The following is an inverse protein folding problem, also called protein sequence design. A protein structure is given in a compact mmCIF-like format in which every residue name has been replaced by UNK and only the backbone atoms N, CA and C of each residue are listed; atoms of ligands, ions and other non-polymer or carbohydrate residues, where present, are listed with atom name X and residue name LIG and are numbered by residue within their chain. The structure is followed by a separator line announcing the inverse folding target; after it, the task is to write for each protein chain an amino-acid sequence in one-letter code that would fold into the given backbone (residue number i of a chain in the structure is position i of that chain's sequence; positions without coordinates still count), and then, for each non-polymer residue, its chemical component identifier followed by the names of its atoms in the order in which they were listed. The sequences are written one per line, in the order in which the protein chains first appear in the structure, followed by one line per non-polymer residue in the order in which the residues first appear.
data_IF_405517260752
#
_entry.id   IF_405517260752
#
_cell.length_a   1.000
_cell.length_b   1.000
_cell.length_c   1.000
_cell.angle_alpha   90.00
_cell.angle_beta   90.00
_cell.angle_gamma   90.00
#
_symmetry.space_group_name_H-M   'P 1'
#
loop_
_entity.id
_entity.type
_entity.pdbx_description
1 polymer ?
#
# COMPACT_ATOMS: atom_id res chain seq x y z
N UNK A 1 -12.31 -5.22 -15.58
CA UNK A 1 -13.78 -5.00 -15.23
C UNK A 1 -14.09 -6.49 -15.14
N UNK A 2 -14.89 -6.85 -14.21
CA UNK A 2 -15.49 -8.31 -14.52
C UNK A 2 -17.28 -8.00 -13.89
N UNK A 3 -17.82 -7.86 -14.92
CA UNK A 3 -19.61 -8.10 -13.99
C UNK A 3 -19.98 -9.53 -13.69
N UNK A 4 -20.01 -9.56 -12.59
CA UNK A 4 -20.54 -10.65 -11.35
C UNK A 4 -22.46 -10.18 -11.77
N UNK A 5 -22.74 -11.84 -11.85
CA UNK A 5 -24.18 -11.97 -12.14
C UNK A 5 -25.03 -11.56 -11.37
N UNK A 6 -25.03 -10.78 -10.28
CA UNK A 6 -25.10 -10.19 -9.13
C UNK A 6 -25.22 -8.26 -9.56
N UNK A 7 -24.81 -8.12 -10.84
CA UNK A 7 -24.05 -6.99 -11.16
C UNK A 7 -23.96 -6.08 -10.32
N UNK A 8 -23.21 -6.61 -9.19
CA UNK A 8 -21.93 -5.94 -8.90
C UNK A 8 -20.72 -6.13 -9.72
N UNK A 9 -20.06 -5.06 -9.85
CA UNK A 9 -18.04 -4.86 -10.81
C UNK A 9 -17.15 -5.51 -10.14
N UNK A 10 -16.16 -6.42 -10.23
CA UNK A 10 -15.29 -6.74 -9.71
C UNK A 10 -14.21 -6.04 -10.40
N UNK A 11 -13.12 -5.05 -9.81
CA UNK A 11 -12.37 -4.28 -10.43
C UNK A 11 -10.75 -4.96 -9.15
N UNK A 12 -9.79 -5.10 -10.09
CA UNK A 12 -8.68 -5.28 -9.88
C UNK A 12 -8.10 -3.50 -9.68
N UNK A 13 -6.96 -3.05 -8.35
CA UNK A 13 -7.02 -1.95 -8.53
C UNK A 13 -5.47 -1.85 -7.87
N UNK A 14 -3.85 -1.12 -8.18
CA UNK A 14 -3.20 -0.98 -7.50
C UNK A 14 -2.84 0.13 -6.81
N UNK A 15 -2.67 0.56 -5.79
CA UNK A 15 -1.76 1.79 -5.87
C UNK A 15 -0.75 2.00 -5.88
N UNK A 16 -0.86 3.58 -6.95
CA UNK A 16 0.87 4.25 -7.61
C UNK A 16 1.02 4.45 -6.73
N UNK A 17 0.49 6.54 -5.99
CA UNK A 17 1.34 6.96 -5.15
C UNK A 17 0.41 7.09 -4.21
N UNK A 18 1.21 8.11 -3.14
CA UNK A 18 0.20 8.97 -1.99
C UNK A 18 -0.08 10.24 -2.23
N UNK A 19 -1.36 10.69 -1.98
CA UNK A 19 -1.59 12.03 -1.96
C UNK A 19 -2.39 12.17 -1.12
N UNK A 20 -2.07 13.91 -0.74
CA UNK A 20 -2.93 14.45 -0.25
C UNK A 20 -4.46 15.12 -0.98
N UNK A 21 -5.78 15.17 -0.32
CA UNK A 21 -6.89 15.47 -1.09
C UNK A 21 -6.27 17.13 -0.60
N UNK A 22 -6.87 17.86 -1.31
CA UNK A 22 -7.11 19.32 -0.54
C UNK A 22 -8.18 19.76 -0.49
N UNK A 23 -9.07 19.38 -1.69
CA UNK A 23 -10.62 20.22 -1.36
C UNK A 23 -11.31 18.86 -2.03
N UNK A 24 -12.51 18.61 -1.27
CA UNK A 24 -13.87 18.33 -2.03
C UNK A 24 -14.80 18.47 -2.75
N UNK A 25 -14.62 18.39 -4.37
CA UNK A 25 -15.30 19.13 -5.41
C UNK A 25 -16.91 18.36 -5.36
N UNK A 26 -17.99 19.37 -5.35
CA UNK A 26 -19.31 18.49 -4.99
C UNK A 26 -19.67 17.91 -6.86
N UNK A 27 -19.94 16.77 -6.63
CA UNK A 27 -21.00 16.46 -7.54
C UNK A 27 -21.82 15.21 -6.91
N UNK A 28 -22.76 15.20 -7.99
CA UNK A 28 -23.83 14.50 -7.54
C UNK A 28 -24.01 13.27 -7.01
N UNK A 29 -23.58 12.23 -8.08
CA UNK A 29 -23.13 10.72 -8.17
C UNK A 29 -22.24 10.14 -7.75
N UNK A 30 -20.87 10.88 -7.03
CA UNK A 30 -19.90 10.13 -7.02
C UNK A 30 -19.02 11.28 -6.16
N UNK A 31 -17.84 10.86 -5.01
CA UNK A 31 -16.92 11.87 -4.40
C UNK A 31 -16.53 12.15 -5.58
N UNK A 32 -15.90 12.95 -5.22
CA UNK A 32 -14.85 13.95 -6.25
C UNK A 32 -13.89 14.81 -5.54
N UNK A 33 -12.43 14.88 -5.57
CA UNK A 33 -11.17 15.58 -4.64
C UNK A 33 -10.48 15.98 -5.67
N UNK A 34 -10.37 16.87 -5.66
CA UNK A 34 -8.74 17.78 -5.47
C UNK A 34 -7.46 17.00 -4.98
N UNK A 35 -6.70 16.73 -5.47
CA UNK A 35 -5.54 15.74 -4.73
C UNK A 35 -3.94 16.51 -5.57
N UNK A 36 -3.16 16.35 -4.32
CA UNK A 36 -1.73 16.84 -4.53
C UNK A 36 -0.97 15.46 -4.17
N UNK A 37 0.14 15.19 -4.76
CA UNK A 37 0.93 14.12 -4.80
C UNK A 37 1.54 14.46 -3.41
N UNK A 38 1.95 13.50 -2.47
CA UNK A 38 2.82 13.43 -1.30
C UNK A 38 4.36 13.33 -1.41
N UNK A 39 4.69 14.40 -0.98
CA UNK A 39 6.21 14.17 -1.29
C UNK A 39 6.74 13.39 -0.17
N UNK A 40 7.41 12.48 -0.45
CA UNK A 40 7.68 11.90 0.81
C UNK A 40 9.70 12.35 1.14
N UNK A 41 9.81 12.51 2.46
CA UNK A 41 10.95 13.55 2.55
C UNK A 41 11.78 12.32 3.39
N UNK A 42 13.11 11.96 2.26
CA UNK A 42 14.19 10.67 3.29
C UNK A 42 14.64 11.67 4.49
N UNK A 43 14.56 10.61 5.66
CA UNK A 43 15.25 10.72 6.89
C UNK A 43 16.64 10.62 6.35
N UNK A 44 17.57 10.49 7.42
CA UNK A 44 19.06 10.48 7.54
C UNK A 44 19.02 8.91 6.77
N UNK A 45 20.03 8.41 5.41
CA UNK A 45 20.13 7.40 4.75
C UNK A 45 20.73 5.90 5.55
N UNK A 46 21.95 6.16 6.61
CA UNK A 46 22.07 5.56 7.64
C UNK A 46 20.88 4.59 8.39
N UNK A 47 20.07 5.83 8.98
CA UNK A 47 19.02 5.58 9.59
C UNK A 47 18.40 4.59 9.52
N UNK A 48 17.26 5.02 8.00
CA UNK A 48 16.32 4.45 6.87
C UNK A 48 17.25 3.12 6.75
N UNK A 49 18.26 2.93 6.21
CA UNK A 49 18.66 1.86 5.55
C UNK A 49 19.17 0.41 7.16
N UNK A 50 18.78 1.37 8.10
CA UNK A 50 19.02 0.38 9.43
C UNK A 50 17.62 0.23 10.07
N UNK A 51 16.78 1.10 9.75
CA UNK A 51 15.21 0.49 9.85
C UNK A 51 14.77 -0.13 8.84
N UNK A 52 14.74 -0.39 7.65
CA UNK A 52 14.65 -1.04 6.74
C UNK A 52 15.19 -2.82 6.96
N UNK A 53 16.42 -2.78 7.75
CA UNK A 53 16.91 -4.04 8.04
C UNK A 53 16.54 -4.86 9.12
N UNK A 54 16.05 -3.43 10.57
CA UNK A 54 15.52 -4.24 11.30
C UNK A 54 13.74 -4.76 11.25
N UNK A 55 13.04 -3.61 10.32
CA UNK A 55 11.90 -4.42 10.05
C UNK A 55 11.65 -5.66 9.22
N UNK A 56 12.84 -5.75 8.29
CA UNK A 56 12.76 -7.26 7.79
C UNK A 56 13.07 -8.00 8.51
N UNK A 57 13.76 -7.99 9.31
CA UNK A 57 14.62 -9.18 10.33
C UNK A 57 13.07 -9.34 11.33
N UNK A 58 12.36 -7.87 12.19
CA UNK A 58 11.04 -8.76 12.51
C UNK A 58 9.90 -9.40 11.81
N UNK A 59 9.99 -8.91 10.51
CA UNK A 59 8.78 -9.58 9.70
C UNK A 59 8.91 -11.26 9.70
N UNK A 60 10.46 -11.29 9.22
CA UNK A 60 10.47 -12.97 9.13
C UNK A 60 10.34 -13.80 10.38
N UNK A 61 10.49 -12.73 11.91
CA UNK A 61 9.91 -13.88 12.90
C UNK A 61 9.22 -13.70 13.28
N UNK A 62 8.24 -12.38 12.78
CA UNK A 62 6.83 -12.67 12.89
C UNK A 62 5.73 -14.05 11.62
N UNK A 63 6.88 -13.78 11.11
CA UNK A 63 6.19 -15.33 9.92
C UNK A 63 6.45 -16.99 10.33
N UNK A 64 7.53 -16.63 10.63
CA UNK A 64 7.52 -17.92 11.57
C UNK A 64 6.52 -18.18 12.60
N UNK A 65 6.09 -17.23 13.23
CA UNK A 65 5.17 -17.43 14.28
C UNK A 65 3.80 -17.64 13.80
N UNK A 66 3.19 -17.10 12.57
CA UNK A 66 2.13 -16.85 12.02
C UNK A 66 2.01 -17.66 10.69
N UNK A 67 1.73 -18.78 10.59
CA UNK A 67 1.92 -19.38 9.44
C UNK A 67 0.17 -19.60 8.13
N UNK A 68 0.29 -18.12 8.21
CA UNK A 68 -1.29 -17.88 7.31
C UNK A 68 -0.76 -16.66 6.50
N UNK A 69 0.53 -16.50 6.32
CA UNK A 69 1.22 -15.57 5.29
C UNK A 69 1.70 -16.85 4.23
N UNK A 70 0.95 -16.17 3.06
CA UNK A 70 2.11 -16.98 1.71
C UNK A 70 2.92 -16.58 1.43
N UNK A 71 3.77 -17.72 0.82
CA UNK A 71 5.10 -17.15 0.29
C UNK A 71 6.11 -16.18 0.25
N UNK A 72 4.56 -15.85 -1.19
CA UNK A 72 4.86 -14.72 -2.16
C UNK A 72 5.28 -13.39 -1.37
N UNK A 73 4.29 -13.29 -0.34
CA UNK A 73 4.60 -12.03 0.34
C UNK A 73 5.78 -11.81 1.06
N UNK A 74 6.50 -13.17 1.81
CA UNK A 74 7.66 -13.02 2.61
C UNK A 74 8.96 -12.72 1.72
N UNK A 75 8.59 -13.45 0.23
CA UNK A 75 10.19 -12.87 -1.06
C UNK A 75 9.87 -11.40 -0.96
N UNK A 76 8.55 -11.06 -1.67
CA UNK A 76 8.07 -9.80 -1.77
C UNK A 76 8.77 -8.41 -0.50
N UNK A 77 8.76 -9.26 0.64
CA UNK A 77 9.43 -7.87 1.35
C UNK A 77 10.84 -8.03 1.81
N UNK A 78 11.32 -9.23 1.33
CA UNK A 78 12.78 -9.85 1.57
C UNK A 78 13.75 -8.65 0.08
N UNK A 79 13.07 -8.65 -0.98
CA UNK A 79 13.25 -7.80 -2.04
C UNK A 79 13.01 -6.36 -2.15
N UNK A 80 12.40 -6.07 -1.01
CA UNK A 80 12.09 -4.35 -1.08
C UNK A 80 12.99 -3.30 -0.73
#
# INVERSE_FOLDING_TARGET
LLKLPDGTVKVLVEGRERVEITDFVPHDDHFMAEARVLDETMGDEATVAALVRTVTEEFERYVKVRKNIPEEVVTAVSEA
#
